data_IF_265357265919
#
_entry.id   IF_265357265919
#
_cell.length_a   1.000
_cell.length_b   1.000
_cell.length_c   1.000
_cell.angle_alpha   90.00
_cell.angle_beta   90.00
_cell.angle_gamma   90.00
#
_symmetry.space_group_name_H-M   'P 1'
#
loop_
_entity.id
_entity.type
_entity.pdbx_description
1 polymer ?
#
# COMPACT_ATOMS: atom_id res chain seq x y z
N UNK A 1 -18.67 32.07 -15.62
CA UNK A 1 -19.12 30.63 -16.00
C UNK A 1 -17.60 30.02 -16.42
N UNK A 2 -18.02 28.79 -16.61
CA UNK A 2 -16.68 27.92 -16.75
C UNK A 2 -15.92 28.62 -17.82
N UNK A 3 -14.60 27.93 -18.24
CA UNK A 3 -13.78 28.24 -19.59
C UNK A 3 -14.55 27.88 -20.66
N UNK A 4 -14.66 26.10 -20.26
CA UNK A 4 -15.78 25.35 -21.29
C UNK A 4 -16.73 26.28 -21.99
N UNK A 5 -17.62 26.63 -21.04
CA UNK A 5 -19.08 27.29 -21.44
C UNK A 5 -18.35 28.58 -22.64
N UNK A 6 -17.68 29.09 -21.56
CA UNK A 6 -17.22 30.44 -21.96
C UNK A 6 -16.77 29.90 -23.72
N UNK A 7 -16.04 28.89 -24.26
CA UNK A 7 -15.63 28.37 -25.58
C UNK A 7 -16.94 28.33 -26.36
N UNK A 8 -17.64 27.71 -25.56
CA UNK A 8 -18.95 27.01 -26.39
C UNK A 8 -19.55 27.86 -26.80
N UNK A 9 -20.12 28.70 -26.14
CA UNK A 9 -21.45 29.50 -25.91
C UNK A 9 -21.27 31.42 -26.66
N UNK A 10 -19.75 31.44 -26.47
CA UNK A 10 -19.41 32.89 -26.97
C UNK A 10 -18.82 32.88 -27.79
N UNK A 11 -17.14 32.10 -27.56
CA UNK A 11 -15.79 32.49 -28.63
C UNK A 11 -15.89 31.61 -29.89
N UNK A 12 -16.22 30.48 -29.67
CA UNK A 12 -16.33 29.78 -31.31
C UNK A 12 -17.66 30.15 -32.29
N UNK A 13 -18.78 30.58 -31.42
CA UNK A 13 -19.68 30.88 -32.21
C UNK A 13 -19.37 32.40 -32.68
N UNK A 14 -18.22 33.29 -31.87
CA UNK A 14 -18.28 34.72 -32.14
C UNK A 14 -17.25 34.37 -33.50
N UNK A 15 -16.07 33.39 -33.52
CA UNK A 15 -15.25 33.51 -34.45
C UNK A 15 -15.99 32.89 -35.57
N UNK A 16 -16.81 32.04 -35.46
CA UNK A 16 -16.97 31.69 -36.72
C UNK A 16 -18.28 32.62 -37.64
N UNK A 17 -18.50 33.82 -36.95
CA UNK A 17 -19.54 34.78 -37.18
C UNK A 17 -18.40 35.62 -38.14
N UNK A 18 -17.16 36.18 -37.30
CA UNK A 18 -16.14 36.69 -37.62
C UNK A 18 -16.17 35.73 -39.07
N UNK A 19 -15.79 34.89 -39.79
CA UNK A 19 -15.40 33.83 -40.71
C UNK A 19 -16.34 34.12 -41.81
N UNK A 20 -17.39 34.36 -41.35
CA UNK A 20 -18.83 34.62 -42.25
C UNK A 20 -19.18 36.46 -42.85
N UNK A 21 -18.79 36.61 -41.93
CA UNK A 21 -18.65 38.60 -42.11
C UNK A 21 -17.81 38.46 -43.12
N UNK A 22 -16.36 38.09 -43.15
CA UNK A 22 -14.89 38.01 -43.80
C UNK A 22 -15.31 37.62 -44.95
N UNK A 23 -16.04 36.79 -45.31
CA UNK A 23 -16.60 36.12 -46.84
C UNK A 23 -17.57 36.96 -47.45
N UNK A 24 -18.21 37.65 -46.93
CA UNK A 24 -19.24 38.83 -47.05
C UNK A 24 -18.43 39.73 -47.77
N UNK A 25 -17.26 40.35 -46.82
CA UNK A 25 -16.44 41.79 -47.50
C UNK A 25 -15.70 41.16 -47.89
N UNK A 26 -14.81 39.64 -48.29
CA UNK A 26 -14.18 39.28 -49.30
C UNK A 26 -14.67 39.52 -50.89
N UNK A 27 -15.88 39.15 -50.87
CA UNK A 27 -16.53 39.64 -52.54
C UNK A 27 -16.70 41.04 -52.34
N UNK A 28 -17.20 41.84 -51.37
CA UNK A 28 -17.11 43.19 -51.89
C UNK A 28 -15.79 44.08 -52.30
N UNK A 29 -14.93 43.27 -51.63
CA UNK A 29 -13.48 43.80 -52.01
C UNK A 29 -13.18 43.42 -53.02
N UNK A 30 -13.29 42.21 -53.71
CA UNK A 30 -12.96 41.63 -55.31
C UNK A 30 -13.97 42.38 -56.07
N UNK A 31 -15.26 43.03 -55.77
CA UNK A 31 -16.43 43.72 -56.65
C UNK A 31 -15.20 45.44 -57.08
N UNK A 32 -14.80 46.08 -56.15
CA UNK A 32 -14.11 46.95 -55.47
C UNK A 32 -12.86 47.12 -56.59
N UNK A 33 -11.97 46.11 -56.18
CA UNK A 33 -10.67 45.61 -57.03
C UNK A 33 -10.85 45.54 -59.02
N UNK A 34 -12.09 45.14 -59.22
CA UNK A 34 -12.25 44.80 -60.63
C UNK A 34 -13.04 46.23 -60.91
N UNK A 35 -14.32 46.76 -60.14
CA UNK A 35 -14.73 48.49 -60.56
C UNK A 35 -13.05 49.30 -60.30
N UNK A 36 -12.79 49.31 -59.51
CA UNK A 36 -11.10 50.59 -59.32
C UNK A 36 -10.53 49.45 -60.56
N UNK A 37 -10.02 48.85 -60.67
CA UNK A 37 -9.59 48.49 -62.12
C UNK A 37 -9.77 49.36 -63.69
N UNK A 38 -11.31 48.76 -63.91
CA UNK A 38 -12.19 49.17 -64.57
C UNK A 38 -12.02 50.91 -64.83
N UNK A 39 -12.26 51.58 -63.80
CA UNK A 39 -12.35 52.75 -63.78
C UNK A 39 -11.13 53.66 -64.03
N UNK A 40 -10.41 53.36 -62.91
CA UNK A 40 -8.86 53.98 -62.74
C UNK A 40 -7.96 54.49 -64.79
N UNK A 41 -7.57 55.53 -64.22
CA UNK A 41 -6.60 56.59 -65.25
C UNK A 41 -5.32 55.19 -65.46
N UNK A 42 -4.92 55.14 -64.37
CA UNK A 42 -3.39 54.15 -64.04
C UNK A 42 -3.61 53.11 -63.93
N UNK A 43 -3.28 52.25 -65.06
CA UNK A 43 -3.59 51.05 -64.63
C UNK A 43 -3.03 50.64 -63.28
N UNK A 44 -1.38 50.75 -63.40
CA UNK A 44 -0.11 50.13 -62.50
C UNK A 44 -0.52 50.28 -61.15
N UNK A 45 -0.91 51.58 -60.88
CA UNK A 45 -1.55 51.91 -59.94
C UNK A 45 -2.52 51.03 -59.12
N UNK A 46 -3.50 51.23 -59.69
CA UNK A 46 -4.90 50.27 -59.40
C UNK A 46 -4.63 48.76 -59.18
N UNK A 47 -3.73 48.07 -59.98
CA UNK A 47 -3.08 47.01 -59.79
C UNK A 47 -2.02 47.03 -58.48
N UNK A 48 -1.76 47.54 -57.96
CA UNK A 48 -0.90 47.70 -56.54
C UNK A 48 -1.93 47.90 -55.75
N UNK A 49 -2.47 48.51 -55.87
CA UNK A 49 -3.76 48.68 -54.54
C UNK A 49 -4.29 47.01 -54.61
N UNK A 50 -4.91 46.34 -55.46
CA UNK A 50 -5.58 45.13 -55.45
C UNK A 50 -4.62 43.82 -54.65
N UNK A 51 -3.60 44.16 -55.30
CA UNK A 51 -2.43 43.06 -54.87
C UNK A 51 -2.27 43.63 -53.74
N UNK A 52 -2.39 44.61 -52.88
CA UNK A 52 -2.02 45.06 -51.50
C UNK A 52 -3.57 44.58 -50.62
N UNK A 53 -4.33 44.73 -51.60
CA UNK A 53 -5.85 44.17 -50.46
C UNK A 53 -6.00 42.61 -50.72
N UNK A 54 -5.43 41.82 -51.53
CA UNK A 54 -5.29 40.22 -52.24
C UNK A 54 -4.56 40.37 -50.91
N UNK A 55 -3.27 40.78 -50.58
CA UNK A 55 -2.08 40.28 -49.64
C UNK A 55 -2.87 40.29 -47.92
N UNK A 56 -3.60 41.60 -47.59
CA UNK A 56 -4.36 41.89 -46.59
C UNK A 56 -5.53 41.13 -46.41
N UNK A 57 -6.06 40.39 -47.10
CA UNK A 57 -7.32 39.04 -47.19
C UNK A 57 -7.11 37.98 -46.96
N UNK A 58 -5.71 37.80 -47.63
CA UNK A 58 -4.91 36.70 -47.23
C UNK A 58 -4.77 36.41 -46.07
N UNK A 59 -3.86 37.35 -45.39
CA UNK A 59 -3.31 37.63 -43.89
C UNK A 59 -4.58 37.34 -43.17
N UNK A 60 -5.45 38.06 -43.09
CA UNK A 60 -7.07 38.27 -42.12
C UNK A 60 -7.62 36.77 -42.08
N UNK A 61 -8.01 36.47 -43.47
CA UNK A 61 -8.39 34.86 -43.61
C UNK A 61 -7.38 33.83 -42.78
N UNK A 62 -6.48 33.72 -43.13
CA UNK A 62 -5.46 32.95 -42.05
C UNK A 62 -5.08 33.11 -40.90
N UNK A 63 -5.25 34.35 -40.21
CA UNK A 63 -5.39 34.31 -39.06
C UNK A 63 -6.48 34.46 -37.94
N UNK A 64 -7.43 34.29 -39.40
CA UNK A 64 -9.22 33.62 -38.21
C UNK A 64 -9.52 32.27 -38.63
N UNK A 65 -9.09 32.08 -39.27
CA UNK A 65 -9.04 29.81 -39.29
C UNK A 65 -8.15 29.92 -38.27
N UNK A 66 -7.05 30.10 -38.11
CA UNK A 66 -6.00 30.13 -37.03
C UNK A 66 -6.21 30.15 -35.91
N UNK A 67 -6.85 30.86 -35.20
CA UNK A 67 -7.40 31.66 -34.53
C UNK A 67 -8.75 30.64 -33.80
N UNK A 68 -9.43 30.47 -34.90
CA UNK A 68 -10.83 29.67 -34.05
C UNK A 68 -10.10 28.10 -33.95
N UNK A 69 -9.47 27.54 -34.90
CA UNK A 69 -9.15 26.28 -34.38
C UNK A 69 -7.96 26.22 -33.43
N UNK A 70 -7.46 27.18 -33.06
CA UNK A 70 -6.57 27.18 -31.70
C UNK A 70 -7.86 27.18 -30.48
N UNK A 71 -9.13 28.14 -30.65
CA UNK A 71 -9.87 27.80 -29.59
C UNK A 71 -10.98 26.91 -29.62
N UNK A 72 -11.15 26.04 -30.83
CA UNK A 72 -11.75 24.67 -30.60
C UNK A 72 -10.80 23.60 -30.41
N UNK A 73 -9.54 23.35 -30.77
CA UNK A 73 -8.95 22.74 -30.17
C UNK A 73 -8.46 23.05 -28.47
N UNK A 74 -8.55 23.90 -28.08
CA UNK A 74 -8.75 24.34 -26.26
C UNK A 74 -10.05 23.79 -25.96
N UNK A 75 -11.14 23.60 -26.58
CA UNK A 75 -12.27 22.87 -26.56
C UNK A 75 -12.06 21.86 -26.13
N UNK A 76 -11.57 21.12 -27.59
CA UNK A 76 -11.42 19.70 -27.21
C UNK A 76 -10.79 19.08 -25.90
N UNK A 77 -9.71 19.80 -25.83
CA UNK A 77 -8.61 19.37 -24.55
C UNK A 77 -9.74 19.50 -23.35
N UNK A 78 -10.32 20.59 -23.30
CA UNK A 78 -11.18 20.60 -21.94
C UNK A 78 -12.22 19.51 -21.86
N UNK A 79 -12.91 19.08 -22.59
CA UNK A 79 -13.63 18.09 -22.94
C UNK A 79 -13.57 16.62 -22.47
N UNK A 80 -12.12 16.69 -23.11
CA UNK A 80 -11.58 15.35 -22.99
C UNK A 80 -10.40 15.16 -21.39
N UNK A 81 -10.80 16.08 -21.13
CA UNK A 81 -10.06 16.14 -19.38
C UNK A 81 -11.17 15.80 -18.95
N UNK A 82 -12.01 16.61 -18.84
CA UNK A 82 -13.30 16.29 -18.11
C UNK A 82 -14.25 14.72 -18.21
N UNK A 83 -13.83 14.27 -19.53
CA UNK A 83 -14.14 13.00 -19.46
C UNK A 83 -13.17 11.86 -18.95
N UNK A 84 -12.11 11.86 -18.98
CA UNK A 84 -11.11 11.68 -18.16
C UNK A 84 -11.43 11.59 -16.65
N UNK A 85 -11.60 12.46 -16.17
CA UNK A 85 -11.85 12.71 -14.54
C UNK A 85 -13.60 11.56 -14.34
N UNK A 86 -14.49 11.84 -15.63
CA UNK A 86 -15.67 11.35 -15.31
C UNK A 86 -15.28 9.71 -15.47
N UNK A 87 -14.70 9.38 -16.43
CA UNK A 87 -14.16 7.66 -16.16
C UNK A 87 -13.37 7.50 -15.05
N UNK A 88 -12.09 8.40 -14.39
CA UNK A 88 -11.62 7.62 -13.45
C UNK A 88 -12.66 7.56 -12.44
N UNK A 89 -13.56 8.61 -12.04
CA UNK A 89 -15.00 8.34 -10.84
C UNK A 89 -15.39 7.15 -11.37
N UNK A 90 -16.12 6.65 -12.35
CA UNK A 90 -16.60 5.41 -12.53
C UNK A 90 -15.57 4.22 -12.31
N UNK A 91 -14.64 4.27 -13.01
CA UNK A 91 -13.38 2.72 -12.99
C UNK A 91 -12.81 2.81 -11.42
N UNK A 92 -12.57 3.65 -11.17
CA UNK A 92 -11.82 3.72 -10.01
C UNK A 92 -12.72 4.14 -8.45
N UNK A 93 -13.67 4.84 -8.52
CA UNK A 93 -14.09 5.17 -7.05
C UNK A 93 -15.69 4.42 -7.03
N UNK A 94 -16.49 4.34 -8.21
CA UNK A 94 -17.46 3.43 -8.20
C UNK A 94 -17.65 1.86 -7.83
N UNK A 95 -16.60 1.01 -8.28
CA UNK A 95 -16.26 -0.12 -8.28
C UNK A 95 -15.80 -0.65 -6.92
N UNK A 96 -15.21 -0.35 -6.60
CA UNK A 96 -14.55 -0.53 -4.85
C UNK A 96 -15.63 0.23 -4.33
N UNK A 97 -16.40 0.84 -4.29
CA UNK A 97 -17.58 0.79 -3.10
C UNK A 97 -18.70 0.16 -3.60
N UNK A 98 -19.04 -0.48 -4.78
CA UNK A 98 -20.13 -1.34 -5.12
C UNK A 98 -19.80 -3.11 -4.60
N UNK A 99 -17.98 -3.37 -5.13
CA UNK A 99 -17.48 -4.33 -4.47
C UNK A 99 -17.59 -4.47 -2.68
N UNK A 100 -17.22 -3.49 -2.25
CA UNK A 100 -17.31 -3.84 -0.84
C UNK A 100 -18.61 -3.50 -0.38
N UNK A 101 -19.11 -3.05 -0.69
CA UNK A 101 -21.06 -3.09 0.07
C UNK A 101 -21.43 -4.27 -0.52
N UNK A 102 -21.14 -4.69 -1.52
CA UNK A 102 -21.67 -6.03 -2.08
C UNK A 102 -20.74 -7.50 -0.77
N UNK A 103 -19.33 -7.52 -0.54
CA UNK A 103 -18.70 -7.99 0.09
C UNK A 103 -19.12 -8.14 1.39
N UNK A 104 -19.27 -7.07 1.99
CA UNK A 104 -20.43 -6.47 2.91
C UNK A 104 -21.10 -7.53 3.83
N UNK A 105 -22.39 -7.03 2.46
CA UNK A 105 -23.48 -7.64 2.52
C UNK A 105 -23.62 -9.22 2.68
N UNK A 106 -22.59 -9.93 1.89
CA UNK A 106 -22.39 -11.17 1.71
C UNK A 106 -22.00 -12.47 3.23
N UNK A 107 -20.96 -11.00 3.24
CA UNK A 107 -20.42 -11.22 4.49
C UNK A 107 -21.60 -11.27 6.24
N UNK A 108 -22.22 -10.42 5.86
CA UNK A 108 -23.37 -10.39 7.22
C UNK A 108 -24.01 -11.30 6.99
N UNK A 109 -24.49 -11.86 5.63
CA UNK A 109 -25.49 -12.98 5.44
C UNK A 109 -24.96 -14.42 6.08
N UNK A 110 -23.55 -14.81 6.22
CA UNK A 110 -22.72 -15.37 6.29
C UNK A 110 -22.73 -15.74 7.62
N UNK A 111 -22.35 -14.45 8.07
CA UNK A 111 -21.94 -14.18 9.60
C UNK A 111 -23.67 -14.33 11.10
N UNK A 112 -24.59 -14.49 10.14
CA UNK A 112 -26.00 -14.48 10.85
C UNK A 112 -25.90 -16.00 10.99
N UNK A 113 -25.24 -17.02 10.23
CA UNK A 113 -25.69 -18.24 10.28
C UNK A 113 -23.95 -18.94 10.81
N UNK A 114 -23.56 -17.85 11.60
CA UNK A 114 -21.95 -18.22 12.38
C UNK A 114 -22.19 -18.14 13.85
N UNK A 115 -21.75 -19.15 14.38
CA UNK A 115 -21.48 -18.83 15.74
C UNK A 115 -19.97 -18.94 16.54
N UNK A 116 -19.74 -18.39 18.18
CA UNK A 116 -18.34 -17.70 18.04
C UNK A 116 -17.72 -18.97 18.61
N UNK A 117 -16.83 -19.72 17.68
CA UNK A 117 -15.92 -20.53 18.37
C UNK A 117 -14.41 -20.46 19.25
N UNK A 118 -14.62 -20.66 20.16
CA UNK A 118 -13.29 -20.30 20.92
C UNK A 118 -12.43 -21.22 21.29
N UNK A 119 -10.79 -21.52 20.58
CA UNK A 119 -9.87 -21.94 20.53
C UNK A 119 -9.09 -21.94 22.07
N UNK A 120 -9.33 -22.90 22.54
CA UNK A 120 -8.32 -22.69 23.98
C UNK A 120 -6.83 -22.86 23.07
N UNK A 121 -5.84 -21.94 23.38
CA UNK A 121 -4.30 -21.88 23.40
C UNK A 121 -3.87 -23.16 24.22
N UNK A 122 -4.17 -23.95 24.15
CA UNK A 122 -3.45 -25.55 25.34
C UNK A 122 -1.75 -25.60 24.55
N UNK A 123 -0.84 -25.28 25.60
CA UNK A 123 -0.08 -26.00 25.43
C UNK A 123 0.42 -27.41 25.28
N UNK A 124 0.92 -27.96 24.77
CA UNK A 124 0.12 -29.56 24.76
C UNK A 124 0.95 -30.47 25.77
N UNK A 125 2.17 -29.71 26.20
CA UNK A 125 3.32 -30.08 27.45
C UNK A 125 2.72 -29.34 28.41
N UNK A 126 2.44 -29.41 29.83
CA UNK A 126 2.60 -28.36 30.70
C UNK A 126 3.58 -29.07 31.84
N UNK A 127 4.33 -28.68 31.91
CA UNK A 127 5.60 -29.49 33.09
C UNK A 127 4.70 -28.61 34.22
N UNK A 128 4.46 -29.87 35.36
CA UNK A 128 3.73 -29.38 36.53
C UNK A 128 4.56 -28.03 37.45
N UNK A 129 4.10 -27.29 38.24
CA UNK A 129 4.94 -26.13 38.54
C UNK A 129 5.77 -26.26 39.51
N UNK A 130 5.99 -27.53 40.18
CA UNK A 130 7.10 -27.60 40.91
C UNK A 130 7.49 -29.00 40.59
N UNK A 131 8.85 -29.24 39.67
CA UNK A 131 9.35 -30.59 39.30
C UNK A 131 10.09 -31.24 40.73
N UNK A 132 10.19 -32.24 40.63
CA UNK A 132 10.27 -33.26 41.35
C UNK A 132 11.82 -33.04 42.16
N UNK A 133 12.33 -32.65 43.25
CA UNK A 133 13.65 -32.38 43.53
C UNK A 133 14.64 -33.39 43.20
N UNK A 134 15.17 -33.75 42.76
CA UNK A 134 16.19 -35.08 42.50
C UNK A 134 16.92 -35.15 43.79
N UNK A 135 17.15 -36.08 44.02
CA UNK A 135 18.11 -36.49 45.53
C UNK A 135 19.12 -37.23 44.85
N UNK A 136 20.43 -36.73 45.39
CA UNK A 136 21.35 -37.38 44.93
C UNK A 136 21.58 -38.97 45.66
N UNK A 137 22.36 -39.73 44.76
CA UNK A 137 22.03 -40.96 44.80
C UNK A 137 23.67 -41.19 46.20
N UNK A 138 23.08 -42.42 46.98
CA UNK A 138 24.36 -42.65 48.05
C UNK A 138 24.27 -44.43 48.75
N UNK A 139 25.13 -44.64 49.00
CA UNK A 139 24.97 -46.09 48.88
C UNK A 139 24.53 -45.78 50.76
N UNK A 140 23.45 -46.78 51.27
CA UNK A 140 23.07 -47.11 52.78
C UNK A 140 23.45 -48.83 53.03
N UNK A 141 24.02 -49.00 53.80
CA UNK A 141 24.08 -50.43 54.54
C UNK A 141 22.79 -50.78 54.36
N UNK A 142 22.24 -52.25 54.73
CA UNK A 142 20.97 -52.71 54.59
C UNK A 142 20.68 -52.96 56.13
N UNK A 143 19.73 -52.33 56.10
CA UNK A 143 19.07 -51.73 57.41
C UNK A 143 17.64 -52.91 57.39
N UNK A 144 17.70 -54.14 58.63
CA UNK A 144 16.82 -54.96 58.79
C UNK A 144 15.49 -54.45 59.78
N UNK A 145 16.37 -53.01 60.19
CA UNK A 145 15.16 -52.42 61.38
C UNK A 145 14.04 -51.22 60.64
N UNK A 146 14.28 -51.31 59.58
CA UNK A 146 13.34 -49.84 58.76
C UNK A 146 11.94 -50.34 58.89
N UNK A 147 11.17 -51.22 59.36
CA UNK A 147 10.05 -51.62 58.53
C UNK A 147 9.50 -52.12 60.74
N UNK A 148 10.19 -52.67 61.30
CA UNK A 148 9.73 -53.23 62.73
C UNK A 148 9.03 -52.26 63.67
N UNK A 149 8.43 -50.85 62.90
CA UNK A 149 7.89 -49.54 63.49
C UNK A 149 6.52 -50.17 62.51
N UNK A 150 6.54 -50.74 61.28
CA UNK A 150 5.14 -51.76 60.55
C UNK A 150 4.41 -52.27 60.80
N UNK A 151 3.46 -52.32 61.71
CA UNK A 151 2.54 -52.95 62.09
C UNK A 151 2.99 -53.99 63.53
N UNK A 152 3.20 -55.64 63.70
CA UNK A 152 3.64 -56.11 64.73
C UNK A 152 5.03 -56.15 64.27
N UNK A 153 5.98 -55.23 64.19
CA UNK A 153 7.79 -56.07 63.99
C UNK A 153 8.20 -56.37 65.24
N UNK A 154 9.27 -57.13 64.95
CA UNK A 154 9.83 -58.25 66.09
C UNK A 154 11.15 -57.36 66.57
N UNK A 155 11.77 -56.31 67.26
CA UNK A 155 12.79 -55.62 67.28
C UNK A 155 13.82 -56.52 68.36
N UNK A 156 14.73 -57.06 67.42
CA UNK A 156 16.25 -57.42 67.44
C UNK A 156 16.21 -56.77 69.00
N UNK A 157 16.64 -57.17 70.32
CA UNK A 157 16.46 -56.04 71.38
C UNK A 157 18.25 -57.07 71.72
N UNK A 158 19.34 -55.75 71.51
CA UNK A 158 20.87 -55.90 71.41
C UNK A 158 21.34 -56.87 73.15
N UNK A 159 21.11 -57.77 73.40
CA UNK A 159 21.58 -58.34 74.42
C UNK A 159 22.70 -58.80 74.91
N UNK A 160 23.50 -58.58 75.04
CA UNK A 160 24.81 -59.11 75.95
C UNK A 160 26.06 -60.27 75.08
N UNK A 161 27.09 -59.33 74.54
CA UNK A 161 28.35 -60.33 73.71
C UNK A 161 29.39 -59.53 73.43
N UNK A 162 30.36 -58.41 74.10
CA UNK A 162 31.36 -58.33 73.52
C UNK A 162 31.70 -57.99 72.62
N UNK A 163 32.78 -56.68 72.77
CA UNK A 163 33.80 -56.66 71.75
C UNK A 163 33.83 -54.97 71.37
N UNK A 164 34.83 -54.38 72.21
CA UNK A 164 35.09 -53.12 72.57
C UNK A 164 36.00 -52.83 71.38
N UNK A 165 36.01 -51.62 70.84
CA UNK A 165 36.78 -50.24 70.48
C UNK A 165 36.18 -49.27 69.32
N UNK A 166 35.88 -48.20 70.22
CA UNK A 166 36.10 -47.11 70.91
C UNK A 166 37.34 -46.63 69.87
N UNK A 167 37.03 -45.44 68.93
CA UNK A 167 37.61 -44.38 68.72
C UNK A 167 36.99 -43.15 68.06
N UNK A 168 36.36 -42.05 68.52
CA UNK A 168 35.64 -41.08 68.13
C UNK A 168 37.13 -40.34 67.60
N UNK A 169 36.54 -39.52 66.61
CA UNK A 169 37.16 -37.91 66.48
C UNK A 169 38.18 -38.06 65.39
N UNK A 170 37.69 -36.97 64.45
CA UNK A 170 38.62 -35.47 64.18
C UNK A 170 38.24 -34.94 62.49
N UNK A 171 37.76 -34.11 62.76
CA UNK A 171 38.10 -33.00 61.59
C UNK A 171 39.27 -32.78 61.23
N UNK A 172 39.65 -32.52 59.62
CA UNK A 172 40.10 -31.63 58.73
C UNK A 172 40.50 -31.88 57.56
N UNK A 173 40.21 -30.80 56.57
CA UNK A 173 40.83 -30.66 55.55
C UNK A 173 39.81 -30.98 54.39
N UNK A 174 39.46 -29.68 53.64
CA UNK A 174 39.83 -28.66 52.33
C UNK A 174 40.36 -29.22 51.63
N UNK A 175 40.13 -29.15 50.49
CA UNK A 175 40.99 -28.84 49.19
C UNK A 175 39.32 -29.04 48.22
N UNK A 176 39.12 -28.72 47.09
CA UNK A 176 39.39 -27.04 46.83
C UNK A 176 38.57 -26.52 45.56
N UNK A 177 38.78 -25.05 45.32
CA UNK A 177 37.51 -24.56 44.02
C UNK A 177 37.73 -25.42 42.49
N UNK A 178 36.97 -25.27 42.15
CA UNK A 178 37.11 -24.54 40.65
C UNK A 178 35.61 -23.81 40.28
N UNK A 179 35.70 -22.69 40.52
CA UNK A 179 34.84 -21.63 39.76
C UNK A 179 35.09 -21.75 38.27
N UNK A 180 34.30 -22.13 37.60
CA UNK A 180 33.89 -22.14 36.00
C UNK A 180 32.43 -21.75 35.21
N UNK A 181 32.29 -20.16 35.26
CA UNK A 181 31.70 -19.27 34.17
C UNK A 181 32.57 -19.20 32.97
N UNK A 182 31.91 -19.73 31.64
CA UNK A 182 32.42 -19.29 30.84
C UNK A 182 32.59 -20.69 29.44
N UNK A 183 31.31 -20.46 28.93
CA UNK A 183 31.60 -19.77 27.30
C UNK A 183 32.23 -20.45 26.62
N UNK A 184 31.58 -20.42 24.95
CA UNK A 184 32.55 -21.10 24.17
C UNK A 184 31.76 -22.40 23.27
N UNK A 185 30.71 -21.72 22.18
CA UNK A 185 31.03 -21.09 21.46
C UNK A 185 30.93 -21.53 20.33
N UNK A 186 30.12 -20.92 19.06
CA UNK A 186 30.60 -21.11 17.80
C UNK A 186 29.64 -21.53 16.81
N UNK A 187 29.16 -20.55 15.93
CA UNK A 187 28.31 -21.24 14.50
C UNK A 187 27.23 -20.39 14.40
N UNK A 188 27.05 -19.24 13.70
CA UNK A 188 26.75 -19.20 12.26
C UNK A 188 26.25 -19.53 11.35
N UNK A 189 24.87 -19.21 10.91
CA UNK A 189 24.62 -17.95 10.05
C UNK A 189 23.43 -17.66 9.59
N UNK A 190 23.38 -16.68 8.81
CA UNK A 190 21.67 -15.95 8.83
C UNK A 190 20.56 -16.33 7.83
N UNK A 191 20.07 -15.22 7.54
CA UNK A 191 18.60 -15.35 6.07
C UNK A 191 17.31 -15.23 6.86
N UNK A 192 16.46 -14.84 7.09
CA UNK A 192 16.25 -13.60 5.61
C UNK A 192 15.23 -12.71 6.41
N UNK A 193 15.54 -11.47 6.75
CA UNK A 193 13.84 -10.81 6.77
C UNK A 193 13.99 -9.79 5.34
N UNK A 194 13.01 -10.71 4.75
CA UNK A 194 12.38 -10.31 3.41
C UNK A 194 10.97 -9.74 3.73
N UNK A 195 11.29 -8.17 3.81
CA UNK A 195 10.28 -6.95 3.51
C UNK A 195 8.85 -7.68 2.15
N UNK A 196 8.18 -7.48 2.63
CA UNK A 196 6.78 -7.38 1.48
C UNK A 196 5.91 -5.60 1.46
N UNK A 197 6.80 -5.44 0.69
CA UNK A 197 5.90 -3.96 0.06
C UNK A 197 5.77 -4.49 -1.44
N UNK A 198 4.10 -4.00 -1.20
CA UNK A 198 3.27 -3.84 -2.76
C UNK A 198 2.71 -5.32 -3.09
N UNK A 199 1.61 -5.28 -4.26
CA UNK A 199 1.43 -4.38 -4.94
C UNK A 199 -0.53 -5.05 -4.81
N UNK A 200 -0.83 -3.78 -5.34
CA UNK A 200 -2.39 -4.03 -6.19
C UNK A 200 -2.38 -4.79 -7.44
N UNK A 201 -3.52 -5.08 -7.99
CA UNK A 201 -4.00 -4.47 -8.56
C UNK A 201 -5.65 -4.33 -7.97
#
# INVERSE_FOLDING_TARGET
>A
MSELEQLQQRDIPAGRQVLRDHHCNLLRVADYCESNYLQASDKRKALEETMALTTQSLASVTYQVSSLATTFLRLLDLQAAELRKVEADISLRSPQRVDMHKEKVSRREIGSLTVSKRFLSYQKIMSPPNPPSLEPYYRKPLNFSVLDDIGHGIKVSPGLGGGSHRGEGASHGRWGWVRGWGEGGGGVLPFCVTKWVMMAP
#
